data_IF_428546827599
#
_entry.id   IF_428546827599
#
_cell.length_a   1.000
_cell.length_b   1.000
_cell.length_c   1.000
_cell.angle_alpha   90.00
_cell.angle_beta   90.00
_cell.angle_gamma   90.00
#
_symmetry.space_group_name_H-M   'P 1'
#
loop_
_entity.id
_entity.type
_entity.pdbx_description
1 polymer ?
#
# COMPACT_ATOMS: atom_id res chain seq x y z
N UNK A 1 2.14 -27.89 -6.53
CA UNK A 1 0.41 -27.81 -5.77
C UNK A 1 0.13 -26.17 -5.88
N UNK A 2 -0.49 -25.56 -6.49
CA UNK A 2 -0.98 -24.15 -6.56
C UNK A 2 -1.40 -23.94 -4.65
N UNK A 3 -1.61 -23.15 -4.15
CA UNK A 3 -2.05 -22.77 -3.08
C UNK A 3 -2.85 -21.52 -3.00
N UNK A 4 -3.93 -22.03 -2.28
CA UNK A 4 -4.60 -20.62 -1.73
C UNK A 4 -3.89 -19.40 -1.60
N UNK A 5 -2.68 -19.26 -1.05
CA UNK A 5 -2.47 -18.23 -0.99
C UNK A 5 -1.36 -17.74 -2.28
N UNK A 6 -0.76 -18.75 -3.02
CA UNK A 6 -0.54 -18.19 -4.33
C UNK A 6 -1.55 -17.76 -4.87
N UNK A 7 -2.84 -18.38 -4.96
CA UNK A 7 -4.43 -17.67 -5.63
C UNK A 7 -4.56 -16.23 -5.82
N UNK A 8 -4.69 -15.92 -4.20
CA UNK A 8 -4.77 -14.50 -3.95
C UNK A 8 -3.99 -13.19 -4.33
N UNK A 9 -2.20 -14.16 -3.76
CA UNK A 9 -1.24 -13.12 -4.47
C UNK A 9 -1.23 -12.93 -5.89
N UNK A 10 -1.46 -14.18 -6.54
CA UNK A 10 -1.95 -13.47 -8.47
C UNK A 10 -2.76 -12.63 -7.97
N UNK A 11 -3.67 -12.32 -7.35
CA UNK A 11 -5.13 -11.94 -7.93
C UNK A 11 -4.46 -10.30 -7.47
N UNK A 12 -3.60 -9.91 -6.11
CA UNK A 12 -3.24 -8.61 -5.60
C UNK A 12 -2.12 -7.78 -6.53
N UNK A 13 -1.26 -9.17 -7.32
CA UNK A 13 -0.34 -8.89 -8.05
C UNK A 13 -0.29 -9.07 -9.17
N UNK A 14 -0.04 -8.58 -10.48
CA UNK A 14 0.12 -9.15 -11.95
C UNK A 14 1.95 -8.97 -12.35
N UNK A 15 2.26 -10.08 -12.24
CA UNK A 15 3.70 -10.76 -12.77
C UNK A 15 4.28 -10.48 -11.55
N UNK A 16 4.11 -10.37 -10.11
CA UNK A 16 4.77 -10.23 -9.10
C UNK A 16 4.91 -8.94 -8.77
N UNK A 17 4.06 -7.47 -8.88
CA UNK A 17 4.08 -6.68 -8.92
C UNK A 17 2.79 -5.48 -8.89
N UNK A 18 2.63 -4.89 -8.15
CA UNK A 18 1.45 -4.09 -7.52
C UNK A 18 1.65 -2.53 -8.15
N UNK A 19 0.47 -2.27 -8.66
CA UNK A 19 -0.68 -0.94 -8.49
C UNK A 19 -1.32 -0.57 -7.49
N UNK A 20 -1.37 -0.04 -6.63
CA UNK A 20 -2.52 -0.44 -5.91
C UNK A 20 -3.25 1.22 -4.91
N UNK A 21 -4.08 1.04 -5.10
CA UNK A 21 -5.10 2.07 -4.11
C UNK A 21 -5.36 2.22 -3.05
N UNK A 22 -4.34 2.52 -2.12
CA UNK A 22 -4.97 2.96 -0.34
C UNK A 22 -5.89 4.00 -0.57
N UNK A 23 -7.35 3.36 -0.16
CA UNK A 23 -8.60 4.22 0.33
C UNK A 23 -9.31 4.20 1.89
N UNK A 24 -7.74 3.85 3.09
CA UNK A 24 -8.05 3.31 4.04
C UNK A 24 -7.92 4.65 5.08
N UNK A 25 -8.03 5.94 4.50
CA UNK A 25 -7.88 7.20 4.93
C UNK A 25 -8.99 7.76 5.42
N UNK A 26 -10.24 6.90 5.12
CA UNK A 26 -11.21 7.44 6.09
C UNK A 26 -11.33 7.09 7.19
N UNK A 27 -11.30 6.29 7.61
CA UNK A 27 -11.56 6.72 9.15
C UNK A 27 -10.27 7.17 10.03
N UNK A 28 -9.10 7.46 9.63
CA UNK A 28 -8.04 8.64 9.87
C UNK A 28 -8.84 9.94 9.82
N UNK A 29 -9.16 10.00 8.95
CA UNK A 29 -9.25 12.10 8.24
C UNK A 29 -10.51 12.43 7.77
N UNK A 30 -11.59 11.49 7.85
CA UNK A 30 -13.05 11.94 7.05
C UNK A 30 -13.10 11.24 6.03
N UNK A 31 -13.93 11.54 4.93
CA UNK A 31 -14.15 11.77 3.43
C UNK A 31 -13.38 12.88 3.02
N UNK A 32 -11.93 12.00 2.80
CA UNK A 32 -11.23 12.79 1.54
C UNK A 32 -11.84 13.01 0.14
N UNK A 33 -11.14 14.42 -0.64
CA UNK A 33 -11.67 14.45 -1.69
C UNK A 33 -10.76 12.84 -3.12
N UNK A 34 -11.87 12.48 -4.06
CA UNK A 34 -11.46 11.57 -4.63
C UNK A 34 -11.44 10.57 -3.92
N UNK A 35 -12.20 9.91 -2.79
CA UNK A 35 -12.76 9.08 -2.41
C UNK A 35 -14.04 9.29 -1.11
N UNK A 36 -14.59 9.90 -1.85
CA UNK A 36 -16.32 10.18 -1.12
C UNK A 36 -16.65 9.63 -2.30
N UNK A 37 -16.86 9.03 -3.25
CA UNK A 37 -17.16 8.07 -4.35
C UNK A 37 -15.97 6.48 -4.32
N UNK A 38 -15.46 5.94 -3.48
CA UNK A 38 -14.47 5.00 -3.92
C UNK A 38 -15.12 4.14 -5.21
N UNK A 39 -16.29 3.56 -5.14
CA UNK A 39 -17.07 2.97 -6.57
C UNK A 39 -16.44 3.24 -7.66
N UNK A 40 -16.70 4.32 -8.11
CA UNK A 40 -16.46 4.71 -9.17
C UNK A 40 -14.59 5.18 -9.38
N UNK A 41 -14.09 5.59 -8.57
CA UNK A 41 -12.97 5.93 -8.64
C UNK A 41 -12.28 4.15 -9.10
N UNK A 42 -12.97 3.11 -8.38
CA UNK A 42 -11.84 2.27 -8.64
C UNK A 42 -12.46 1.14 -9.74
N UNK A 43 -13.62 1.18 -10.24
CA UNK A 43 -14.02 1.07 -11.23
C UNK A 43 -13.84 1.52 -12.59
N UNK A 44 -13.11 2.80 -12.69
CA UNK A 44 -12.71 3.40 -13.41
C UNK A 44 -10.92 3.33 -13.95
N UNK A 45 -10.29 3.17 -12.01
CA UNK A 45 -8.95 2.51 -12.53
C UNK A 45 -8.27 1.53 -12.69
N UNK A 46 -9.15 0.22 -12.48
CA UNK A 46 -9.17 -1.17 -12.83
C UNK A 46 -9.19 -1.20 -14.30
N UNK A 47 -8.99 -0.49 -15.22
CA UNK A 47 -9.37 -0.35 -16.86
C UNK A 47 -7.87 0.20 -17.49
N UNK A 48 -7.28 0.58 -16.29
CA UNK A 48 -5.96 0.94 -16.76
C UNK A 48 -4.83 1.09 -15.86
N UNK A 49 -4.97 -0.57 -15.16
CA UNK A 49 -3.78 -1.36 -14.94
C UNK A 49 -3.95 -1.85 -13.41
N UNK A 50 -4.49 -1.00 -12.64
CA UNK A 50 -4.49 -0.74 -11.23
C UNK A 50 -4.69 -2.42 -10.99
N UNK A 51 -3.95 -3.32 -10.12
CA UNK A 51 -4.31 -4.44 -9.80
C UNK A 51 -4.75 -5.13 -8.14
N UNK A 52 -4.90 -4.01 -7.43
CA UNK A 52 -5.72 -4.17 -6.50
C UNK A 52 -5.84 -2.71 -5.65
N UNK A 53 -6.36 -3.22 -4.58
CA UNK A 53 -6.78 -1.96 -3.57
C UNK A 53 -6.91 -1.90 -2.05
N UNK A 54 -6.70 -1.29 -1.16
CA UNK A 54 -6.67 -1.47 0.20
C UNK A 54 -8.17 -0.89 0.64
N UNK A 55 -9.08 -0.97 1.35
CA UNK A 55 -10.13 -0.42 1.68
C UNK A 55 -11.06 -0.97 2.95
N UNK A 56 -11.70 -0.20 3.81
CA UNK A 56 -11.89 -0.49 5.16
C UNK A 56 -13.15 -1.47 4.58
N UNK A 57 -13.36 -1.98 5.70
CA UNK A 57 -15.07 -3.49 5.86
C UNK A 57 -15.95 -2.74 5.43
N UNK A 58 -15.99 -1.29 6.16
CA UNK A 58 -18.12 -0.98 5.89
C UNK A 58 -17.64 -0.77 4.73
N UNK A 59 -16.85 0.04 3.61
CA UNK A 59 -16.83 0.70 2.61
C UNK A 59 -16.81 -0.66 1.47
N UNK A 60 -16.57 -1.59 1.45
CA UNK A 60 -16.55 -3.01 0.99
C UNK A 60 -17.70 -3.90 0.96
N UNK A 61 -18.53 -3.43 1.80
CA UNK A 61 -19.83 -3.62 1.85
C UNK A 61 -20.73 -2.90 0.89
N UNK A 62 -20.43 -2.17 0.59
CA UNK A 62 -21.22 -1.10 -0.24
C UNK A 62 -21.07 -0.70 -1.92
N UNK A 63 -20.21 -1.97 -2.31
CA UNK A 63 -19.50 -2.41 -3.51
C UNK A 63 -20.58 -2.86 -3.92
N UNK A 64 -21.81 -1.97 -5.03
CA UNK A 64 -22.72 -2.86 -6.08
C UNK A 64 -22.21 -3.84 -6.84
N UNK A 65 -21.38 -4.33 -7.26
CA UNK A 65 -20.67 -5.14 -8.31
C UNK A 65 -19.38 -5.52 -7.41
N UNK A 66 -18.91 -6.58 -7.56
CA UNK A 66 -17.14 -6.91 -7.07
C UNK A 66 -16.67 -6.44 -8.18
N UNK A 67 -15.28 -5.41 -7.65
CA UNK A 67 -14.33 -5.01 -8.75
C UNK A 67 -13.78 -6.28 -9.07
N UNK A 68 -12.86 -5.78 -10.29
CA UNK A 68 -11.93 -6.54 -11.17
C UNK A 68 -10.67 -6.91 -10.56
N UNK A 69 -10.61 -6.65 -9.21
CA UNK A 69 -8.98 -6.00 -8.61
C UNK A 69 -8.97 -6.82 -7.59
N UNK A 70 -7.58 -7.49 -7.21
CA UNK A 70 -6.98 -7.85 -5.63
C UNK A 70 -7.67 -6.83 -4.35
N UNK A 71 -8.70 -7.37 -3.63
CA UNK A 71 -8.76 -6.59 -2.43
C UNK A 71 -8.35 -6.82 -0.99
N UNK A 72 -7.74 -5.72 -0.54
CA UNK A 72 -7.39 -6.32 0.55
C UNK A 72 -7.79 -5.59 1.53
N UNK A 73 -8.40 -6.01 2.38
CA UNK A 73 -8.93 -5.73 3.57
C UNK A 73 -8.19 -4.85 4.72
N UNK A 74 -8.19 -3.82 5.04
CA UNK A 74 -7.66 -2.85 6.16
C UNK A 74 -8.18 -3.15 7.68
N UNK A 75 -7.24 -3.62 8.78
CA UNK A 75 -7.55 -3.53 9.74
C UNK A 75 -6.93 -2.74 10.64
N UNK A 76 -6.14 -1.54 10.81
CA UNK A 76 -5.79 -1.09 11.62
C UNK A 76 -6.49 0.43 12.03
N UNK A 77 -7.36 0.86 12.46
CA UNK A 77 -8.12 1.71 13.19
C UNK A 77 -7.28 2.83 14.08
N UNK A 78 -7.46 4.39 13.50
CA UNK A 78 -7.27 5.40 14.39
C UNK A 78 -7.58 7.18 14.00
N UNK A 79 -8.12 7.59 14.88
CA UNK A 79 -8.48 9.03 13.86
C UNK A 79 -7.61 9.94 14.37
N UNK A 80 -7.40 11.25 13.47
CA UNK A 80 -7.13 12.24 13.36
C UNK A 80 -7.62 12.88 15.29
N UNK A 81 -9.16 12.53 15.27
CA UNK A 81 -9.63 13.28 16.53
C UNK A 81 -9.02 12.69 18.05
N UNK A 82 -8.22 11.53 17.90
CA UNK A 82 -7.51 10.93 19.33
C UNK A 82 -6.57 11.32 19.56
N UNK A 83 -5.99 11.76 21.34
CA UNK A 83 -5.17 12.27 21.89
C UNK A 83 -3.90 11.15 21.11
N UNK A 84 -3.98 9.84 20.89
CA UNK A 84 -3.00 9.13 19.95
C UNK A 84 -3.03 8.55 18.76
N UNK A 85 -3.08 9.85 17.43
CA UNK A 85 -3.70 9.48 16.45
C UNK A 85 -2.51 8.10 15.91
N UNK A 86 -1.15 8.06 16.16
CA UNK A 86 -0.71 7.07 16.12
C UNK A 86 -0.97 5.57 16.33
N UNK A 87 -1.63 5.35 17.65
CA UNK A 87 -1.84 4.46 17.87
C UNK A 87 -3.02 3.47 17.31
N UNK A 88 -2.46 3.04 16.43
CA UNK A 88 -2.98 1.31 15.27
C UNK A 88 -4.02 0.72 16.09
N UNK A 89 -5.18 0.50 16.17
CA UNK A 89 -6.13 -0.76 16.78
C UNK A 89 -6.47 -1.72 15.91
N UNK A 90 -6.83 -2.74 16.15
CA UNK A 90 -7.13 -3.95 15.59
C UNK A 90 -8.52 -3.61 15.21
N UNK A 91 -8.60 -3.67 13.86
CA UNK A 91 -10.58 -3.26 13.71
C UNK A 91 -11.22 -4.49 13.18
N UNK A 92 -10.44 -5.73 13.09
CA UNK A 92 -11.28 -6.71 12.11
C UNK A 92 -10.08 -8.01 12.56
N UNK A 93 -10.70 -9.22 11.93
CA UNK A 93 -10.19 -10.91 11.71
C UNK A 93 -9.82 -10.79 10.24
N UNK A 94 -9.06 -12.59 10.39
CA UNK A 94 -8.78 -12.35 8.79
C UNK A 94 -10.23 -13.83 8.33
N UNK A 95 -10.75 -14.51 9.65
CA UNK A 95 -12.22 -15.06 9.51
C UNK A 95 -12.88 -14.29 9.03
N UNK A 96 -13.33 -12.62 9.11
CA UNK A 96 -14.28 -11.42 8.54
C UNK A 96 -13.89 -10.96 7.31
N UNK A 97 -12.15 -11.30 6.73
CA UNK A 97 -11.81 -10.86 5.68
C UNK A 97 -12.03 -12.13 4.63
N UNK A 98 -12.02 -13.67 5.03
CA UNK A 98 -12.49 -14.29 4.27
C UNK A 98 -14.17 -14.33 3.97
N UNK A 99 -15.11 -14.22 4.85
CA UNK A 99 -16.76 -14.08 4.52
C UNK A 99 -16.77 -12.44 3.78
N UNK A 100 -16.10 -11.69 3.49
CA UNK A 100 -16.34 -10.33 2.35
C UNK A 100 -15.53 -11.03 1.17
N UNK A 101 -14.97 -12.03 1.05
CA UNK A 101 -14.42 -12.36 0.13
C UNK A 101 -13.12 -11.57 -0.60
N UNK A 102 -12.25 -11.20 0.45
CA UNK A 102 -10.89 -10.48 0.03
C UNK A 102 -9.56 -11.36 -0.02
N UNK A 103 -9.19 -10.53 -0.68
CA UNK A 103 -8.05 -11.68 -1.16
C UNK A 103 -6.62 -11.32 -0.61
N UNK A 104 -6.64 -10.74 0.82
CA UNK A 104 -5.52 -10.25 1.50
C UNK A 104 -6.05 -9.34 2.86
N UNK A 105 -5.47 -8.91 3.44
CA UNK A 105 -5.50 -8.23 4.69
C UNK A 105 -4.32 -7.61 4.92
N UNK A 106 -4.82 -5.96 5.03
CA UNK A 106 -3.24 -4.82 5.36
C UNK A 106 -3.74 -4.47 6.89
N UNK A 107 -2.11 -4.20 7.10
CA UNK A 107 -2.36 -3.73 9.24
C UNK A 107 -1.01 -2.46 8.67
N UNK A 108 -1.39 -1.39 9.57
CA UNK A 108 -0.50 0.17 9.49
C UNK A 108 0.17 -0.16 10.93
N UNK A 109 1.75 -0.05 10.86
CA UNK A 109 2.12 -0.23 12.01
C UNK A 109 3.21 0.99 11.81
N UNK A 110 2.94 1.55 13.07
CA UNK A 110 4.23 2.78 13.50
C UNK A 110 5.06 2.28 14.44
N UNK A 111 6.54 2.86 13.87
CA UNK A 111 7.53 2.39 14.36
C UNK A 111 8.73 3.34 15.23
N UNK A 112 8.93 3.35 16.46
CA UNK A 112 9.69 4.52 17.29
C UNK A 112 8.88 5.53 18.04
N UNK A 113 7.44 5.12 18.24
CA UNK A 113 6.79 5.80 19.39
C UNK A 113 6.49 4.78 20.58
N UNK A 114 5.86 5.56 21.54
CA UNK A 114 5.24 4.56 22.68
C UNK A 114 4.40 3.50 22.44
N UNK A 115 3.81 3.44 21.44
CA UNK A 115 2.73 2.63 21.24
C UNK A 115 2.94 1.29 20.39
N UNK A 116 4.22 1.35 19.94
CA UNK A 116 4.53 0.60 18.84
C UNK A 116 5.05 -1.09 19.25
N UNK A 117 4.62 -1.40 20.83
CA UNK A 117 4.95 -2.90 21.15
C UNK A 117 3.40 -3.19 21.18
N UNK A 118 2.58 -2.81 21.45
CA UNK A 118 0.82 -3.11 20.88
C UNK A 118 0.60 -3.51 19.40
N UNK A 119 1.78 -2.44 18.61
CA UNK A 119 0.91 -2.51 17.22
C UNK A 119 1.86 -3.99 16.90
N UNK A 120 3.55 -3.78 17.20
CA UNK A 120 4.42 -5.03 16.88
C UNK A 120 3.33 -6.78 16.97
N UNK A 121 3.02 -6.81 18.74
CA UNK A 121 2.23 -7.84 18.62
C UNK A 121 1.14 -8.09 17.79
N UNK A 122 0.11 -6.99 17.77
CA UNK A 122 -1.12 -7.23 16.82
C UNK A 122 -0.80 -7.55 15.28
N UNK A 123 0.08 -7.41 14.87
CA UNK A 123 1.05 -7.44 13.28
C UNK A 123 1.14 -9.21 13.81
N UNK A 124 1.89 -9.62 14.65
CA UNK A 124 2.66 -11.06 14.68
C UNK A 124 1.20 -11.73 14.96
N UNK A 125 0.22 -11.16 15.55
CA UNK A 125 -0.85 -12.38 15.82
C UNK A 125 -1.84 -12.08 14.45
N UNK A 126 -1.97 -11.39 13.62
CA UNK A 126 -2.62 -11.43 12.22
C UNK A 126 -2.05 -12.22 11.10
N UNK A 127 -0.62 -12.07 11.50
CA UNK A 127 0.25 -13.08 10.58
C UNK A 127 0.32 -14.50 11.12
N UNK A 128 0.15 -14.80 11.94
CA UNK A 128 -0.12 -16.36 12.13
C UNK A 128 -1.00 -16.35 11.83
N UNK A 129 -2.97 -15.84 12.11
CA UNK A 129 -3.86 -15.78 11.70
C UNK A 129 -4.11 -16.13 9.78
N UNK A 130 -3.28 -15.47 9.16
CA UNK A 130 -3.28 -15.43 7.39
C UNK A 130 -2.70 -16.44 7.08
N UNK A 131 -1.55 -16.60 8.04
CA UNK A 131 -0.67 -18.07 7.32
C UNK A 131 -1.77 -19.43 7.60
N UNK A 132 -2.07 -19.42 8.79
CA UNK A 132 -3.43 -20.80 8.84
C UNK A 132 -4.50 -20.87 8.07
N UNK A 133 -5.10 -19.43 7.51
CA UNK A 133 -6.10 -19.33 6.44
C UNK A 133 -5.05 -18.97 4.69
N UNK A 134 -4.27 -19.33 4.45
CA UNK A 134 -3.71 -19.06 3.23
C UNK A 134 -3.89 -17.29 3.02
N UNK A 135 -3.85 -16.65 3.69
CA UNK A 135 -4.20 -15.05 3.30
C UNK A 135 -3.20 -14.50 3.50
N UNK A 136 -3.27 -13.45 2.12
CA UNK A 136 -1.83 -12.76 2.12
C UNK A 136 -1.92 -11.80 3.05
N UNK A 137 -0.72 -11.15 3.72
CA UNK A 137 -0.22 -9.98 4.22
C UNK A 137 0.60 -9.03 4.35
N UNK A 138 -0.20 -7.76 3.71
CA UNK A 138 0.40 -6.47 3.75
C UNK A 138 0.46 -5.90 4.77
N UNK A 139 1.49 -5.28 5.28
CA UNK A 139 2.00 -4.88 6.54
C UNK A 139 2.93 -3.08 6.00
N UNK A 140 2.02 -2.05 6.37
CA UNK A 140 2.33 -0.92 5.97
C UNK A 140 3.00 -0.39 7.10
N UNK A 141 4.19 -0.40 7.36
CA UNK A 141 5.06 -0.02 7.95
C UNK A 141 6.14 1.05 7.91
N UNK A 142 6.01 2.07 9.38
CA UNK A 142 6.11 3.37 9.29
C UNK A 142 7.13 3.79 9.97
N UNK A 143 8.14 4.50 9.69
CA UNK A 143 9.31 5.85 10.64
C UNK A 143 8.14 6.39 10.86
N UNK A 144 7.71 6.45 12.38
CA UNK A 144 6.65 6.93 12.96
C UNK A 144 6.39 6.94 14.48
N UNK A 145 6.97 7.86 15.43
CA UNK A 145 7.11 8.15 16.73
C UNK A 145 8.37 9.22 17.28
N UNK A 146 8.04 9.30 18.70
CA UNK A 146 8.63 10.11 19.16
C UNK A 146 10.29 9.94 18.73
N UNK A 147 10.31 9.04 18.88
CA UNK A 147 12.10 8.59 18.48
C UNK A 147 12.37 8.78 16.97
N UNK A 148 11.45 9.17 16.10
CA UNK A 148 11.90 9.11 14.34
C UNK A 148 12.51 10.76 14.46
N UNK A 149 13.61 11.05 14.29
CA UNK A 149 14.18 12.48 13.57
C UNK A 149 13.85 12.57 11.80
N UNK A 150 14.11 11.73 11.47
CA UNK A 150 14.31 11.58 9.91
C UNK A 150 13.38 10.85 9.42
N UNK A 151 12.13 10.28 9.02
CA UNK A 151 11.27 8.86 8.98
C UNK A 151 12.11 8.46 7.29
N UNK A 152 12.69 9.46 6.55
CA UNK A 152 13.36 8.71 5.45
C UNK A 152 14.59 8.29 5.18
N UNK A 153 15.37 8.56 6.94
CA UNK A 153 16.90 8.32 6.96
C UNK A 153 16.74 6.40 6.31
N UNK A 154 17.36 6.27 5.62
CA UNK A 154 17.84 4.78 4.73
C UNK A 154 17.98 3.67 6.17
N UNK A 155 18.59 3.94 7.05
CA UNK A 155 19.12 2.87 7.72
C UNK A 155 17.55 2.82 8.83
N UNK A 156 17.08 3.21 8.93
CA UNK A 156 15.63 3.48 9.75
C UNK A 156 14.56 2.99 8.92
N UNK A 157 14.71 3.23 7.93
CA UNK A 157 13.55 2.25 6.49
C UNK A 157 14.17 1.70 6.46
N UNK A 158 15.29 0.66 6.38
CA UNK A 158 15.69 -0.55 5.98
C UNK A 158 15.13 -1.23 7.50
N UNK A 159 15.75 -0.80 8.35
CA UNK A 159 14.85 -1.58 9.79
C UNK A 159 13.37 -2.13 9.99
N UNK A 160 12.79 -0.84 9.86
CA UNK A 160 11.46 -1.26 10.16
C UNK A 160 11.06 -1.82 8.77
N UNK A 161 11.37 -1.73 7.58
CA UNK A 161 11.11 -3.01 6.44
C UNK A 161 11.38 -4.44 7.05
N UNK A 162 12.21 -4.59 7.39
CA UNK A 162 12.95 -5.93 7.99
C UNK A 162 12.36 -5.97 8.96
N UNK A 163 11.68 -5.62 9.87
CA UNK A 163 10.42 -6.15 11.19
C UNK A 163 9.09 -6.60 10.94
N UNK A 164 8.81 -5.69 9.42
CA UNK A 164 7.49 -6.57 8.90
C UNK A 164 7.98 -7.91 8.27
N UNK A 165 8.87 -7.58 7.37
CA UNK A 165 9.21 -9.56 7.00
C UNK A 165 9.53 -10.30 7.93
N UNK A 166 10.18 -9.84 9.18
CA UNK A 166 10.33 -10.63 10.01
C UNK A 166 9.33 -11.34 11.14
N UNK A 167 8.22 -10.21 11.06
CA UNK A 167 6.78 -10.45 11.87
C UNK A 167 6.07 -11.67 10.64
N UNK A 168 6.42 -11.98 9.62
CA UNK A 168 5.25 -12.68 8.90
C UNK A 168 4.44 -11.91 7.61
N UNK A 169 5.09 -10.60 7.37
CA UNK A 169 4.54 -10.05 6.14
C UNK A 169 4.77 -10.66 5.05
N UNK A 170 3.89 -10.91 3.67
CA UNK A 170 4.22 -11.10 2.49
C UNK A 170 4.39 -10.41 1.76
N UNK A 171 3.83 -8.90 2.20
CA UNK A 171 4.24 -7.81 1.27
C UNK A 171 4.30 -6.61 2.35
N UNK A 172 5.36 -5.99 2.21
CA UNK A 172 5.71 -4.46 2.91
C UNK A 172 5.68 -3.57 1.93
N UNK A 173 4.68 -2.55 2.87
CA UNK A 173 4.65 -1.37 2.47
C UNK A 173 5.40 -0.24 3.23
N UNK A 174 6.61 0.30 2.29
CA UNK A 174 7.34 1.65 3.19
C UNK A 174 7.45 2.52 2.60
N UNK A 175 8.15 3.76 2.72
CA UNK A 175 8.72 5.44 2.54
C UNK A 175 9.92 4.79 1.55
N UNK A 176 9.61 5.48 0.43
CA UNK A 176 10.94 5.80 -0.31
C UNK A 176 11.87 6.86 0.47
N UNK A 177 13.02 6.35 -0.29
CA UNK A 177 14.38 6.76 0.73
C UNK A 177 14.84 8.60 -0.20
N UNK A 178 13.91 8.52 -1.26
CA UNK A 178 14.77 9.47 -2.04
C UNK A 178 15.83 9.61 -3.05
N UNK A 179 16.62 8.16 -3.42
CA UNK A 179 17.57 7.79 -3.73
C UNK A 179 17.35 6.50 -4.17
N UNK A 180 17.66 6.32 -5.17
CA UNK A 180 18.03 4.77 -5.87
C UNK A 180 19.14 3.71 -5.22
N UNK A 181 19.80 4.01 -4.62
CA UNK A 181 21.00 3.23 -4.36
C UNK A 181 20.71 3.27 -3.08
N UNK A 182 20.77 3.95 -1.88
CA UNK A 182 20.19 3.20 -0.62
C UNK A 182 18.96 2.56 -0.53
N UNK A 183 17.76 2.84 -1.17
CA UNK A 183 16.47 1.86 -1.85
C UNK A 183 17.06 0.84 -1.96
N UNK A 184 17.56 0.58 -3.15
CA UNK A 184 18.26 -0.94 -2.89
C UNK A 184 18.84 -1.78 -2.38
N UNK A 185 19.57 -1.07 -1.44
CA UNK A 185 20.11 -1.90 0.05
C UNK A 185 18.78 -2.67 0.48
N UNK A 186 18.02 -1.47 0.76
CA UNK A 186 16.51 -2.11 1.66
C UNK A 186 16.01 -2.80 0.62
N UNK A 187 15.95 -2.92 -0.60
CA UNK A 187 15.10 -3.84 -1.09
C UNK A 187 16.01 -5.48 -1.10
N UNK A 188 17.06 -5.39 -1.23
CA UNK A 188 18.37 -5.93 -1.13
C UNK A 188 18.21 -7.04 0.13
N UNK A 189 17.82 -5.68 1.22
CA UNK A 189 18.13 -6.54 2.77
C UNK A 189 16.34 -7.30 3.07
N UNK A 190 15.40 -6.95 2.37
CA UNK A 190 13.94 -7.37 3.10
C UNK A 190 14.08 -8.34 2.00
N UNK A 191 13.28 -9.31 2.69
CA UNK A 191 13.24 -11.61 1.93
C UNK A 191 11.86 -11.40 1.12
N UNK A 192 11.06 -10.22 1.34
CA UNK A 192 9.59 -9.99 0.90
C UNK A 192 9.54 -9.16 -0.07
N UNK A 193 8.61 -8.94 -1.38
CA UNK A 193 8.36 -7.80 -1.83
C UNK A 193 8.03 -6.53 -1.25
N UNK A 194 8.78 -5.64 -1.61
CA UNK A 194 8.99 -4.26 -1.08
C UNK A 194 7.91 -3.12 -2.09
N UNK A 195 6.71 -2.42 -1.76
CA UNK A 195 5.96 -1.22 -2.05
C UNK A 195 6.09 0.10 -1.59
N UNK A 196 6.45 0.66 -2.33
CA UNK A 196 6.63 1.99 -1.45
C UNK A 196 5.10 2.92 -1.39
N UNK A 197 4.96 3.69 -0.64
CA UNK A 197 3.89 4.19 -0.15
C UNK A 197 4.20 6.39 -0.66
N UNK A 198 2.72 6.52 -1.30
CA UNK A 198 3.08 8.04 -2.30
C UNK A 198 3.37 9.03 -1.18
N UNK A 199 3.03 9.19 0.09
CA UNK A 199 3.10 10.12 0.90
C UNK A 199 1.88 10.84 1.08
N UNK A 200 2.37 12.49 0.92
CA UNK A 200 1.49 13.81 0.62
C UNK A 200 0.84 13.47 -0.74
N UNK A 201 0.50 14.57 -1.31
CA UNK A 201 0.04 14.65 -2.46
C UNK A 201 1.46 15.45 -3.06
N UNK A 202 2.29 15.00 -3.64
CA UNK A 202 3.60 15.56 -4.71
C UNK A 202 2.94 16.85 -5.54
N UNK A 203 3.94 17.99 -5.49
CA UNK A 203 3.83 18.95 -6.46
C UNK A 203 3.21 18.86 -7.79
N UNK A 204 4.12 18.03 -8.05
CA UNK A 204 4.15 17.86 -9.40
C UNK A 204 3.61 16.32 -10.23
N UNK A 205 2.51 16.29 -11.29
CA UNK A 205 2.69 14.89 -11.82
C UNK A 205 4.20 14.23 -12.07
N UNK A 206 5.09 14.96 -12.34
CA UNK A 206 6.34 14.40 -12.53
C UNK A 206 6.80 13.83 -11.47
N UNK A 207 7.01 14.47 -10.72
CA UNK A 207 7.68 14.42 -9.38
C UNK A 207 6.58 12.17 -8.87
N UNK A 208 5.57 12.59 -9.09
CA UNK A 208 5.11 10.95 -8.93
C UNK A 208 5.62 10.03 -9.81
N UNK A 209 5.64 10.56 -11.16
CA UNK A 209 6.29 9.59 -12.08
C UNK A 209 7.99 9.24 -11.95
N UNK A 210 9.05 9.89 -11.18
CA UNK A 210 10.41 10.31 -11.40
C UNK A 210 10.30 9.33 -9.88
N UNK A 211 9.52 9.58 -8.72
CA UNK A 211 9.66 8.56 -7.73
C UNK A 211 9.63 7.32 -7.98
N UNK A 212 7.95 6.86 -9.23
CA UNK A 212 8.13 5.83 -9.20
C UNK A 212 9.21 4.87 -10.40
N UNK A 213 9.81 5.63 -11.38
CA UNK A 213 10.60 5.17 -11.99
C UNK A 213 11.99 4.86 -11.11
N UNK A 214 12.57 5.30 -10.36
CA UNK A 214 13.58 5.22 -9.28
C UNK A 214 13.36 4.21 -8.12
N UNK A 215 12.33 3.97 -7.80
CA UNK A 215 11.86 3.32 -6.92
C UNK A 215 11.77 1.96 -7.47
N UNK A 216 11.38 2.10 -8.88
CA UNK A 216 11.39 0.50 -9.48
C UNK A 216 12.87 -0.11 -10.24
N UNK A 217 13.49 1.07 -10.17
CA UNK A 217 15.18 0.99 -10.51
C UNK A 217 15.60 0.28 -9.12
N UNK A 218 15.52 0.51 -8.25
CA UNK A 218 15.97 0.37 -7.16
C UNK A 218 15.39 -0.89 -6.58
N UNK A 219 14.29 -1.94 -7.20
CA UNK A 219 13.84 -3.30 -7.18
C UNK A 219 12.76 -3.33 -6.33
N UNK A 220 12.08 -1.75 -6.29
CA UNK A 220 10.69 -2.28 -5.63
C UNK A 220 10.14 -2.79 -6.75
N UNK A 221 8.39 -3.50 -6.10
CA UNK A 221 7.28 -4.64 -6.14
C UNK A 221 6.86 -3.55 -6.73
N UNK A 222 6.58 -2.25 -6.92
CA UNK A 222 5.52 -1.33 -7.33
C UNK A 222 4.96 -0.58 -6.20
N UNK A 223 3.90 -0.13 -6.10
CA UNK A 223 3.71 1.48 -5.45
C UNK A 223 2.02 1.18 -5.16
N UNK A 224 2.26 2.22 -3.60
CA UNK A 224 0.64 2.03 -3.26
C UNK A 224 0.54 3.33 -2.73
N UNK A 225 -0.33 4.19 -3.94
CA UNK A 225 -0.43 5.65 -3.58
C UNK A 225 -1.96 5.94 -3.83
N UNK A 226 -2.06 6.65 -3.11
CA UNK A 226 -3.84 6.87 -2.68
C UNK A 226 -3.43 8.81 -3.06
N UNK A 227 -3.63 9.87 -2.59
CA UNK A 227 -3.82 10.75 -2.27
C UNK A 227 -2.93 11.12 -3.99
N UNK A 228 -1.64 10.63 -4.49
CA UNK A 228 -1.47 11.29 -5.64
C UNK A 228 -1.68 10.57 -6.88
N UNK A 229 -2.85 9.02 -6.61
CA UNK A 229 -4.29 9.19 -7.66
C UNK A 229 -5.12 9.97 -7.30
N UNK A 230 -5.94 9.67 -6.01
CA UNK A 230 -7.65 9.58 -6.27
C UNK A 230 -8.25 10.96 -6.45
N UNK A 231 -6.98 12.24 -5.70
CA UNK A 231 -6.68 13.22 -5.72
C UNK A 231 -6.53 14.22 -7.48
N UNK A 232 -6.00 13.00 -8.24
CA UNK A 232 -5.49 13.92 -9.15
C UNK A 232 -6.91 14.22 -10.28
N UNK A 233 -6.32 15.27 -11.28
CA UNK A 233 -7.77 15.51 -11.69
C UNK A 233 -8.11 14.65 -12.55
N UNK A 234 -7.82 13.81 -13.41
CA UNK A 234 -8.31 12.03 -14.07
C UNK A 234 -7.32 11.39 -12.98
N UNK A 235 -7.77 10.46 -12.66
CA UNK A 235 -7.39 9.62 -11.69
C UNK A 235 -7.10 8.11 -12.48
N UNK A 236 -8.07 7.34 -13.34
CA UNK A 236 -7.81 6.66 -14.42
C UNK A 236 -6.41 6.93 -15.32
N UNK A 237 -6.27 8.36 -15.50
CA UNK A 237 -4.80 9.01 -16.36
C UNK A 237 -3.73 8.03 -15.75
N UNK A 238 -3.64 9.02 -14.33
CA UNK A 238 -2.15 8.79 -13.50
C UNK A 238 -2.50 7.31 -12.81
N UNK A 239 -3.24 6.51 -12.90
CA UNK A 239 -3.39 4.80 -13.21
C UNK A 239 -2.35 4.67 -14.23
N UNK A 240 -3.19 5.42 -15.36
CA UNK A 240 -2.41 4.41 -16.64
C UNK A 240 -1.29 4.71 -16.82
N UNK A 241 -0.29 6.04 -16.40
CA UNK A 241 1.11 6.40 -16.60
C UNK A 241 1.77 5.78 -15.45
N UNK A 242 1.18 5.64 -14.16
CA UNK A 242 1.99 4.13 -13.26
C UNK A 242 2.01 3.15 -14.19
N UNK A 243 0.97 2.66 -14.49
CA UNK A 243 0.89 0.90 -15.20
C UNK A 243 2.23 1.09 -16.16
N UNK A 244 2.78 2.19 -16.86
CA UNK A 244 3.64 2.50 -17.80
C UNK A 244 4.92 2.21 -17.27
N UNK A 245 4.69 2.52 -15.97
CA UNK A 245 6.30 2.63 -15.92
C UNK A 245 6.62 1.33 -14.73
N UNK A 246 5.60 0.66 -14.10
CA UNK A 246 5.47 -0.73 -13.35
C UNK A 246 5.70 -1.75 -13.79
N UNK A 247 4.92 -2.11 -15.60
CA UNK A 247 4.76 -2.84 -16.18
C UNK A 247 5.60 -3.16 -17.71
N UNK A 248 5.52 -1.67 -18.29
CA UNK A 248 5.99 -1.51 -19.33
C UNK A 248 7.43 -1.14 -19.38
N UNK A 249 7.56 -0.92 -18.09
CA UNK A 249 8.89 -0.26 -18.28
C UNK A 249 9.48 0.94 -18.73
N UNK A 250 7.85 2.26 -18.79
CA UNK A 250 8.59 3.13 -19.43
C UNK A 250 8.93 4.08 -18.55
N UNK A 251 9.74 5.17 -19.26
CA UNK A 251 10.32 6.23 -18.45
C UNK A 251 9.56 7.34 -17.56
N UNK A 252 9.50 7.98 -16.71
CA UNK A 252 8.65 8.91 -16.14
C UNK A 252 8.22 10.26 -17.43
N UNK A 253 9.32 10.48 -18.36
CA UNK A 253 8.97 11.40 -19.65
C UNK A 253 7.92 10.57 -20.21
N UNK A 254 8.10 9.31 -20.73
CA UNK A 254 7.01 8.36 -21.45
C UNK A 254 5.87 8.18 -20.84
N UNK A 255 5.96 8.04 -19.78
CA UNK A 255 4.75 7.77 -18.66
C UNK A 255 4.23 9.00 -18.84
N UNK A 256 4.58 10.51 -18.67
CA UNK A 256 3.85 11.76 -18.76
C UNK A 256 2.83 11.48 -19.62
N UNK A 257 3.17 11.17 -21.13
CA UNK A 257 2.67 11.36 -22.27
C UNK A 257 0.61 11.16 -22.57
N UNK A 258 0.70 9.69 -21.36
CA UNK A 258 -0.21 9.14 -20.91
C UNK A 258 -1.31 10.02 -20.24
N UNK A 259 -0.82 11.17 -19.62
CA UNK A 259 -1.42 12.04 -18.64
C UNK A 259 -2.36 13.37 -19.74
N UNK A 260 -1.56 13.13 -20.99
CA UNK A 260 -1.91 14.57 -22.22
C UNK A 260 -1.29 15.24 -22.01
N UNK A 261 0.02 15.41 -21.21
CA UNK A 261 0.63 17.05 -21.10
C UNK A 261 1.84 16.56 -22.55
N UNK A 262 1.70 17.51 -23.02
CA UNK A 262 2.86 18.13 -24.52
C UNK A 262 4.20 18.58 -23.62
#
# INVERSE_FOLDING_TARGET
MVTGHQLRMNRILRDGKMLCIPMDHGISSGPLKGIEDPHSLVYDCQRYGLTSVIINKGILKTFPKPPEVGLLVHYSGSTSLSTSPNRKMLTGSVEEALRLGADGVSLHINIGGKEEPEMIEQLGRIADDCHKWSMPLLAMMYPRGENIKNPHDPAIVCHVARIGAELGADIVKTLYTGDVDSFAKIVKSTPVPIVIAGGPKAKTDMDVLEMTEDAMKAGAKGVTYGRNIFEHKNPGKMTHALAGIIFRKETAKEAAKHLGEK
#
